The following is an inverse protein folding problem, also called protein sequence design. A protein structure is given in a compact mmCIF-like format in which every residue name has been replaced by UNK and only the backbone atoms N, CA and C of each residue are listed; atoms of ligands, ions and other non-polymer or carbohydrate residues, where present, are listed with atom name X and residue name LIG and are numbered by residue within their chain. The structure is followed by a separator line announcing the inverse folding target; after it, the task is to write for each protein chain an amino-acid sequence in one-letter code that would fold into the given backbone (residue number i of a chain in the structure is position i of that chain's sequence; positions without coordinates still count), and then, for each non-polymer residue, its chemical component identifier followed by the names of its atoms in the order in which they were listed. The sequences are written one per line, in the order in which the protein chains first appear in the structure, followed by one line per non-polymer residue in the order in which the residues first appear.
data_IF_325517139571
#
_entry.id   IF_325517139571
#
_cell.length_a   1.000
_cell.length_b   1.000
_cell.length_c   1.000
_cell.angle_alpha   90.00
_cell.angle_beta   90.00
_cell.angle_gamma   90.00
#
_symmetry.space_group_name_H-M   'P 1'
#
loop_
_entity.id
_entity.type
_entity.pdbx_description
1 polymer ?
#
# COMPACT_ATOMS: atom_id res chain seq x y z
N UNK A 1 -20.12 65.69 -23.39
CA UNK A 1 -20.94 65.57 -22.10
C UNK A 1 -21.27 64.49 -22.90
N UNK A 2 -20.88 62.89 -22.85
CA UNK A 2 -20.26 62.42 -21.74
C UNK A 2 -19.57 61.39 -22.21
N UNK A 3 -18.66 60.85 -22.00
CA UNK A 3 -17.43 59.41 -22.03
C UNK A 3 -17.51 58.56 -21.61
N UNK A 4 -18.26 57.54 -22.02
CA UNK A 4 -18.43 56.01 -20.93
C UNK A 4 -17.50 55.33 -20.44
N UNK A 5 -17.21 55.46 -19.01
CA UNK A 5 -16.07 55.15 -18.35
C UNK A 5 -16.24 53.41 -18.55
N UNK A 6 -15.15 52.93 -19.45
CA UNK A 6 -15.05 51.71 -18.85
C UNK A 6 -14.42 50.95 -17.77
N UNK A 7 -15.05 50.38 -16.56
CA UNK A 7 -14.28 49.57 -15.94
C UNK A 7 -13.69 48.85 -16.01
N UNK A 8 -12.48 48.53 -16.13
CA UNK A 8 -11.70 47.60 -15.97
C UNK A 8 -12.38 46.59 -14.50
N UNK A 9 -13.05 46.05 -14.33
CA UNK A 9 -12.89 44.59 -13.51
C UNK A 9 -11.86 43.57 -13.68
N UNK A 10 -10.75 43.60 -12.74
CA UNK A 10 -9.98 42.70 -12.73
C UNK A 10 -10.41 42.39 -11.85
N UNK A 11 -10.92 40.49 -12.49
CA UNK A 11 -11.77 39.42 -11.94
C UNK A 11 -10.34 38.84 -11.04
N UNK A 12 -10.51 39.42 -9.60
CA UNK A 12 -9.43 38.89 -8.73
C UNK A 12 -10.59 37.87 -8.07
N UNK A 13 -10.42 36.75 -8.14
CA UNK A 13 -11.07 35.23 -7.66
C UNK A 13 -10.28 33.96 -8.89
N UNK A 14 -9.62 32.61 -8.00
CA UNK A 14 -9.94 32.26 -6.72
C UNK A 14 -7.93 31.27 -6.49
N UNK A 15 -7.15 31.94 -5.73
CA UNK A 15 -5.94 31.61 -5.52
C UNK A 15 -6.13 29.90 -4.12
N UNK A 16 -7.25 30.26 -3.23
CA UNK A 16 -7.54 29.80 -2.30
C UNK A 16 -8.05 28.06 -2.15
N UNK A 17 -8.46 27.58 -3.05
CA UNK A 17 -8.85 26.39 -3.57
C UNK A 17 -8.03 25.37 -3.94
N UNK A 18 -7.08 26.10 -4.80
CA UNK A 18 -6.54 25.04 -5.01
C UNK A 18 -4.91 24.96 -4.45
N UNK A 19 -4.42 25.70 -2.99
CA UNK A 19 -3.52 25.45 -2.40
C UNK A 19 -4.16 24.84 -1.16
N UNK A 20 -5.36 24.98 -0.93
CA UNK A 20 -6.01 24.00 0.14
C UNK A 20 -6.12 22.47 -0.66
N UNK A 21 -6.51 21.94 -1.50
CA UNK A 21 -6.39 21.00 -2.27
C UNK A 21 -5.07 20.14 -2.34
N UNK A 22 -3.98 21.35 -2.61
CA UNK A 22 -2.56 20.51 -2.68
C UNK A 22 -2.05 20.30 -1.27
N UNK A 23 -2.42 20.88 -0.77
CA UNK A 23 -1.93 20.54 0.66
C UNK A 23 -2.83 19.25 1.70
N UNK A 24 -3.76 19.39 1.58
CA UNK A 24 -4.54 17.53 1.71
C UNK A 24 -3.81 16.74 0.97
N UNK A 25 -3.53 16.92 -0.28
CA UNK A 25 -2.66 15.67 -0.98
C UNK A 25 -1.22 15.22 -1.29
N UNK A 26 -0.74 16.47 -0.04
CA UNK A 26 0.76 16.73 0.23
C UNK A 26 0.42 15.43 1.30
N UNK A 27 -0.55 15.50 2.18
CA UNK A 27 -0.86 15.27 3.42
C UNK A 27 -0.75 13.39 3.21
N UNK A 28 -1.88 13.36 2.13
CA UNK A 28 -2.72 12.13 1.55
C UNK A 28 -1.33 10.90 1.09
N UNK A 29 -0.03 11.52 0.33
CA UNK A 29 0.89 11.19 -0.14
C UNK A 29 1.33 10.52 1.04
N UNK A 30 1.89 11.43 2.14
CA UNK A 30 2.99 11.61 3.23
C UNK A 30 2.72 10.27 4.36
N UNK A 31 0.98 9.80 3.83
CA UNK A 31 0.41 8.97 4.76
C UNK A 31 -0.13 7.84 4.17
N UNK A 32 0.15 7.71 2.88
CA UNK A 32 0.38 6.54 2.10
C UNK A 32 1.56 5.99 2.43
N UNK A 33 2.97 6.65 2.06
CA UNK A 33 4.26 6.60 2.23
C UNK A 33 4.72 5.82 3.62
N UNK A 34 3.56 6.24 4.90
CA UNK A 34 4.05 6.06 6.02
C UNK A 34 3.21 3.87 6.09
N UNK A 35 2.19 4.49 5.49
CA UNK A 35 1.39 3.09 5.93
C UNK A 35 2.33 1.99 4.53
N UNK A 36 2.12 2.45 4.01
CA UNK A 36 3.57 1.50 3.11
C UNK A 36 4.92 1.01 3.97
N UNK A 37 5.87 1.83 4.38
CA UNK A 37 7.09 1.72 5.26
C UNK A 37 6.32 1.05 6.63
N UNK A 38 5.14 1.04 6.91
CA UNK A 38 4.78 0.28 8.27
C UNK A 38 4.78 -1.36 7.48
N UNK A 39 3.62 -1.54 6.24
CA UNK A 39 4.02 -2.75 5.82
C UNK A 39 5.38 -3.35 5.44
N UNK A 40 6.16 -2.73 5.10
CA UNK A 40 7.75 -2.87 5.28
C UNK A 40 8.58 -3.48 6.52
N UNK A 41 8.03 -2.88 7.34
CA UNK A 41 8.81 -2.99 8.29
C UNK A 41 8.14 -3.85 9.08
N UNK A 42 6.40 -4.12 9.24
CA UNK A 42 6.20 -5.60 9.62
C UNK A 42 6.38 -6.75 9.14
N UNK A 43 6.83 -6.78 7.74
CA UNK A 43 7.38 -7.78 6.51
C UNK A 43 8.46 -7.95 7.44
N UNK A 44 9.71 -7.22 7.85
CA UNK A 44 11.13 -7.51 7.67
C UNK A 44 11.26 -8.08 10.05
N UNK A 45 9.98 -7.80 10.30
CA UNK A 45 9.70 -8.53 11.42
C UNK A 45 9.10 -9.77 11.44
N UNK A 46 8.21 -10.29 11.04
CA UNK A 46 7.60 -11.26 10.83
C UNK A 46 8.45 -12.86 10.87
N UNK A 47 9.51 -12.88 9.94
CA UNK A 47 9.97 -13.61 9.83
C UNK A 47 10.94 -14.23 11.49
N UNK A 48 10.89 -13.47 12.23
CA UNK A 48 11.38 -13.07 13.74
C UNK A 48 10.42 -13.47 14.76
N UNK A 49 9.25 -13.39 14.23
CA UNK A 49 8.27 -13.63 15.09
C UNK A 49 8.12 -14.78 16.17
N UNK A 50 7.94 -15.64 16.05
CA UNK A 50 8.55 -16.87 16.49
C UNK A 50 9.72 -16.87 17.32
N UNK A 51 10.50 -16.59 17.40
CA UNK A 51 11.46 -16.00 18.59
C UNK A 51 11.07 -15.11 19.12
N UNK A 52 10.57 -13.59 19.01
CA UNK A 52 9.72 -12.62 20.04
C UNK A 52 8.63 -13.55 20.76
N UNK A 53 7.65 -14.33 20.14
CA UNK A 53 6.32 -14.60 21.00
C UNK A 53 7.15 -16.12 22.37
N UNK A 54 8.12 -16.90 21.78
CA UNK A 54 9.09 -17.63 22.52
C UNK A 54 9.59 -16.80 23.78
N UNK A 55 9.95 -15.62 23.95
CA UNK A 55 9.95 -14.28 25.32
C UNK A 55 8.18 -14.66 26.05
N UNK A 56 7.71 -14.67 25.50
CA UNK A 56 6.42 -14.48 26.39
C UNK A 56 5.40 -16.30 26.97
N UNK A 57 5.53 -16.94 25.86
CA UNK A 57 4.79 -18.39 25.72
C UNK A 57 5.78 -19.64 25.32
N UNK A 58 5.33 -20.32 25.94
CA UNK A 58 5.95 -21.24 25.88
C UNK A 58 5.70 -22.06 24.40
N UNK A 59 6.65 -21.70 22.77
CA UNK A 59 6.75 -22.04 21.67
C UNK A 59 6.37 -24.05 21.14
N UNK A 60 7.22 -24.27 22.86
CA UNK A 60 8.00 -25.31 22.25
C UNK A 60 6.03 -26.57 22.26
N UNK A 61 4.93 -26.08 22.47
CA UNK A 61 3.68 -26.47 22.87
C UNK A 61 3.67 -27.44 21.87
N UNK A 62 3.44 -29.20 21.76
CA UNK A 62 2.72 -29.34 20.04
C UNK A 62 1.27 -29.30 20.14
N UNK A 63 0.81 -28.64 18.79
CA UNK A 63 -0.40 -28.60 18.39
C UNK A 63 -1.25 -30.15 18.19
N UNK A 64 -2.06 -30.21 19.28
CA UNK A 64 -3.42 -30.99 18.79
C UNK A 64 -3.94 -31.87 17.41
N UNK A 65 -4.18 -30.83 16.82
CA UNK A 65 -4.47 -30.96 15.63
C UNK A 65 -3.19 -31.41 14.45
N UNK A 66 -2.30 -32.10 14.77
CA UNK A 66 -1.12 -32.04 13.83
C UNK A 66 -1.40 -33.75 13.31
N UNK A 67 -1.84 -34.41 11.95
CA UNK A 67 -1.20 -35.71 11.53
C UNK A 67 -0.54 -35.43 10.30
N UNK A 68 0.45 -36.25 10.62
CA UNK A 68 1.56 -36.22 9.97
C UNK A 68 3.09 -37.15 10.58
N UNK A 69 3.86 -37.67 9.90
CA UNK A 69 5.04 -38.19 10.81
C UNK A 69 5.84 -37.22 11.67
N UNK A 70 5.58 -35.84 11.27
CA UNK A 70 6.22 -34.31 11.87
C UNK A 70 5.23 -33.76 12.92
N UNK A 71 5.23 -33.95 14.20
CA UNK A 71 4.30 -33.02 15.05
C UNK A 71 4.86 -31.71 15.45
N UNK A 72 4.10 -30.65 14.54
CA UNK A 72 4.08 -29.66 14.58
C UNK A 72 4.16 -28.95 16.11
N UNK A 73 5.34 -28.38 16.36
CA UNK A 73 5.13 -27.38 17.61
C UNK A 73 4.16 -26.11 17.22
N UNK A 74 3.92 -24.98 17.82
CA UNK A 74 3.63 -23.83 18.22
C UNK A 74 4.98 -22.68 17.12
N UNK A 75 6.15 -23.23 17.81
CA UNK A 75 7.00 -22.47 17.35
C UNK A 75 7.15 -22.21 15.58
N UNK A 76 7.14 -23.77 15.04
CA UNK A 76 6.64 -23.95 13.58
C UNK A 76 5.89 -23.40 13.09
N UNK A 77 4.77 -23.35 13.94
CA UNK A 77 3.50 -23.16 13.22
C UNK A 77 3.91 -21.71 13.02
N UNK A 78 4.05 -20.71 13.68
CA UNK A 78 3.89 -19.63 13.96
C UNK A 78 4.96 -19.02 12.98
N UNK A 79 6.47 -19.62 12.72
CA UNK A 79 7.01 -19.88 11.69
C UNK A 79 6.97 -19.53 10.13
N UNK A 80 5.97 -20.71 10.03
CA UNK A 80 5.54 -21.24 8.49
C UNK A 80 4.21 -19.91 8.10
N UNK A 81 3.60 -19.39 9.07
CA UNK A 81 2.42 -19.06 8.54
C UNK A 81 3.63 -17.01 9.21
N UNK A 82 4.55 -17.15 9.57
CA UNK A 82 5.70 -15.45 9.30
C UNK A 82 5.49 -15.35 8.17
N UNK A 83 6.45 -16.64 7.39
CA UNK A 83 6.91 -16.25 5.77
C UNK A 83 6.14 -15.84 5.30
N UNK A 84 4.76 -16.52 5.32
CA UNK A 84 3.96 -16.53 4.01
C UNK A 84 3.28 -15.01 4.19
N UNK A 85 3.23 -14.46 4.85
CA UNK A 85 2.60 -13.37 5.58
C UNK A 85 3.52 -12.39 5.10
N UNK A 86 4.91 -12.22 5.47
CA UNK A 86 5.88 -11.75 5.18
C UNK A 86 5.91 -11.09 3.65
N UNK A 87 5.84 -12.27 2.73
CA UNK A 87 5.99 -12.25 1.39
C UNK A 87 4.31 -10.74 1.05
N UNK A 88 3.46 -11.66 1.69
CA UNK A 88 2.09 -10.76 1.15
C UNK A 88 2.38 -9.39 1.79
N UNK A 89 2.84 -9.05 3.12
CA UNK A 89 3.07 -8.04 3.76
C UNK A 89 3.95 -7.18 3.01
N UNK A 90 5.80 -7.59 2.78
CA UNK A 90 6.58 -6.65 1.63
C UNK A 90 5.49 -6.76 0.38
N UNK A 91 5.32 -7.49 -0.39
CA UNK A 91 4.50 -7.37 -1.58
C UNK A 91 3.01 -5.76 -1.16
N UNK A 92 2.44 -5.61 -0.34
CA UNK A 92 1.72 -4.59 -0.34
C UNK A 92 2.40 -3.43 0.13
N UNK A 93 3.40 -3.64 0.84
CA UNK A 93 4.77 -2.24 0.89
C UNK A 93 5.43 -1.92 0.39
N UNK A 94 5.50 -2.55 -0.86
CA UNK A 94 5.89 -2.67 -2.01
C UNK A 94 5.57 -1.77 -3.69
N UNK A 95 4.33 -1.34 -3.11
CA UNK A 95 3.14 -1.02 -4.06
C UNK A 95 3.94 0.12 -4.82
N UNK A 96 4.05 -0.18 -6.26
CA UNK A 96 4.10 0.59 -7.45
C UNK A 96 5.92 1.01 -7.29
N UNK A 97 6.51 0.70 -6.99
CA UNK A 97 8.20 0.63 -7.32
C UNK A 97 8.51 -0.30 -8.63
N UNK A 98 8.16 -1.61 -8.42
CA UNK A 98 8.30 -2.60 -9.57
C UNK A 98 7.21 -2.62 -10.57
N UNK A 99 7.48 -2.90 -11.77
CA UNK A 99 6.48 -3.53 -13.05
C UNK A 99 5.06 -4.14 -12.16
N UNK A 100 3.71 -3.53 -12.53
CA UNK A 100 2.55 -3.97 -12.00
C UNK A 100 2.27 -5.08 -11.81
N UNK A 101 2.61 -5.95 -13.19
CA UNK A 101 2.49 -7.99 -13.09
C UNK A 101 3.72 -8.48 -12.36
N UNK A 102 4.42 -7.97 -11.54
CA UNK A 102 5.44 -8.52 -10.77
C UNK A 102 4.88 -8.48 -9.45
N UNK A 103 4.14 -7.63 -9.35
CA UNK A 103 3.80 -7.17 -7.85
C UNK A 103 2.58 -8.39 -7.80
N UNK A 104 1.73 -8.08 -8.50
CA UNK A 104 0.31 -9.47 -8.36
C UNK A 104 1.25 -10.94 -8.74
N UNK A 105 2.05 -11.45 -9.01
CA UNK A 105 2.69 -12.67 -9.17
C UNK A 105 2.79 -12.80 -7.55
N UNK A 106 4.16 -11.86 -7.10
CA UNK A 106 3.93 -11.84 -5.29
C UNK A 106 3.05 -11.56 -4.32
N UNK A 107 2.30 -11.22 -4.60
CA UNK A 107 0.78 -11.70 -3.66
C UNK A 107 0.25 -12.51 -4.52
N UNK A 108 0.15 -13.26 -5.67
CA UNK A 108 -0.68 -14.51 -5.61
C UNK A 108 0.03 -15.41 -4.84
N UNK A 109 1.59 -16.07 -5.30
CA UNK A 109 2.42 -16.65 -4.63
C UNK A 109 2.41 -16.69 -2.88
N UNK A 110 2.77 -15.69 -2.76
CA UNK A 110 2.54 -15.44 -0.93
C UNK A 110 1.39 -15.75 -0.48
N UNK A 111 0.46 -15.84 -1.04
CA UNK A 111 -1.10 -16.36 -0.50
C UNK A 111 -1.22 -17.55 -1.01
N UNK A 112 -0.90 -18.77 -1.92
CA UNK A 112 -0.86 -19.31 -2.08
C UNK A 112 -0.13 -20.51 -1.25
N UNK A 113 1.07 -19.83 -0.46
CA UNK A 113 1.80 -20.47 0.47
C UNK A 113 1.28 -20.50 2.02
N UNK A 114 0.38 -18.82 2.34
CA UNK A 114 -0.38 -19.20 3.00
C UNK A 114 -1.70 -20.11 3.48
N UNK A 115 -2.45 -20.40 1.87
CA UNK A 115 -2.98 -21.40 2.25
C UNK A 115 -2.31 -22.83 2.30
N UNK A 116 -1.69 -23.27 1.49
CA UNK A 116 -0.76 -24.07 1.84
C UNK A 116 -0.40 -24.46 3.28
N UNK A 117 0.00 -23.78 3.78
CA UNK A 117 0.49 -24.04 5.31
C UNK A 117 -0.69 -23.98 6.08
N UNK A 118 -1.75 -23.43 5.90
CA UNK A 118 -2.92 -23.24 7.11
C UNK A 118 -3.44 -25.00 6.65
N UNK A 119 -3.48 -25.25 5.56
CA UNK A 119 -3.79 -26.18 5.02
C UNK A 119 -3.36 -27.70 5.75
N UNK A 120 -2.13 -27.33 5.76
CA UNK A 120 -0.79 -28.66 6.11
C UNK A 120 -1.23 -28.62 8.09
N UNK A 121 -1.36 -27.18 8.14
CA UNK A 121 -1.18 -27.03 9.44
C UNK A 121 -3.05 -28.01 10.87
N UNK A 122 -3.93 -27.37 9.89
CA UNK A 122 -5.10 -27.54 10.54
C UNK A 122 -5.81 -28.80 9.55
N UNK A 123 -5.08 -29.75 8.41
CA UNK A 123 -5.68 -31.00 7.83
C UNK A 123 -6.90 -31.75 8.19
N UNK A 124 -6.60 -31.66 9.83
CA UNK A 124 -7.51 -33.23 10.10
C UNK A 124 -8.92 -32.87 10.86
N UNK A 125 -8.83 -32.02 11.54
CA UNK A 125 -10.05 -31.53 12.22
C UNK A 125 -11.36 -30.51 11.63
N UNK A 126 -12.59 -31.59 11.34
CA UNK A 126 -13.32 -30.92 10.71
C UNK A 126 -13.70 -29.42 11.10
N UNK A 127 -13.89 -28.89 12.44
CA UNK A 127 -14.57 -27.83 12.71
C UNK A 127 -13.41 -26.75 12.67
N UNK A 128 -11.88 -27.40 12.84
CA UNK A 128 -11.28 -26.16 12.69
C UNK A 128 -10.28 -25.86 11.47
N UNK A 129 -10.54 -27.09 10.75
CA UNK A 129 -10.33 -27.29 8.93
C UNK A 129 -11.42 -25.48 8.27
N UNK A 130 -12.71 -26.02 9.29
CA UNK A 130 -13.67 -25.03 8.37
C UNK A 130 -13.30 -23.51 8.94
N UNK A 131 -13.09 -23.39 10.07
CA UNK A 131 -12.69 -21.80 10.76
C UNK A 131 -11.65 -21.50 9.73
N UNK A 132 -10.62 -22.18 9.57
CA UNK A 132 -9.55 -22.37 9.12
C UNK A 132 -9.78 -21.67 7.61
N UNK A 133 -10.86 -22.26 6.61
CA UNK A 133 -10.94 -21.96 5.46
C UNK A 133 -11.77 -20.99 5.34
N UNK A 134 -12.70 -20.42 6.56
CA UNK A 134 -13.20 -18.97 6.60
C UNK A 134 -11.88 -17.92 6.77
N UNK A 135 -11.49 -18.57 7.36
CA UNK A 135 -10.23 -17.40 7.76
C UNK A 135 -9.23 -16.67 6.56
N UNK A 136 -8.83 -17.85 5.25
CA UNK A 136 -8.35 -17.42 4.46
C UNK A 136 -9.18 -16.91 3.65
N UNK A 137 -10.38 -17.29 3.21
CA UNK A 137 -11.39 -16.62 2.56
C UNK A 137 -11.30 -14.88 3.13
N UNK A 138 -11.40 -14.60 4.01
CA UNK A 138 -11.22 -13.53 4.97
C UNK A 138 -10.60 -12.70 4.24
N UNK A 139 -9.21 -13.42 4.80
CA UNK A 139 -7.82 -12.63 3.77
C UNK A 139 -7.53 -12.57 2.35
N UNK A 140 -8.34 -12.98 1.81
CA UNK A 140 -8.97 -13.18 0.14
C UNK A 140 -9.10 -11.71 -0.05
N UNK A 141 -10.46 -11.45 1.13
CA UNK A 141 -11.02 -10.71 0.36
C UNK A 141 -10.22 -8.84 1.19
N UNK A 142 -9.86 -9.14 2.47
CA UNK A 142 -9.07 -8.02 2.76
C UNK A 142 -7.70 -7.92 1.75
N UNK A 143 -6.98 -8.89 1.32
CA UNK A 143 -6.01 -8.32 0.12
C UNK A 143 -6.59 -7.59 -1.22
N UNK A 144 -7.75 -8.46 -1.72
CA UNK A 144 -8.67 -7.70 -2.64
C UNK A 144 -8.89 -5.82 -2.14
N UNK A 145 -9.09 -6.14 -1.15
CA UNK A 145 -9.88 -4.46 -0.86
C UNK A 145 -8.43 -3.82 -0.36
N UNK A 146 -7.40 -4.09 0.27
CA UNK A 146 -6.13 -3.02 0.21
C UNK A 146 -5.61 -2.79 -1.09
N UNK A 147 -5.85 -3.93 -2.18
CA UNK A 147 -5.07 -4.05 -3.19
C UNK A 147 -5.91 -2.86 -4.11
N UNK A 148 -7.12 -2.53 -4.15
CA UNK A 148 -8.19 -1.64 -4.95
C UNK A 148 -8.18 -0.61 -4.51
N UNK A 149 -8.22 -0.58 -2.77
CA UNK A 149 -7.79 0.81 -2.49
C UNK A 149 -6.52 1.42 -2.60
N UNK A 150 -5.37 0.69 -2.42
CA UNK A 150 -4.00 1.24 -2.46
C UNK A 150 -4.02 2.01 -3.87
N UNK A 151 -4.39 0.93 -5.34
CA UNK A 151 -4.56 1.27 -6.77
C UNK A 151 -4.92 2.86 -6.97
N UNK A 152 -6.15 2.36 -6.30
CA UNK A 152 -7.52 3.71 -6.58
C UNK A 152 -6.80 5.01 -6.67
N UNK A 153 -6.32 4.93 -5.14
CA UNK A 153 -5.19 6.45 -4.54
C UNK A 153 -3.92 6.86 -5.36
N UNK A 154 -3.01 5.34 -5.80
CA UNK A 154 -2.17 5.91 -6.49
C UNK A 154 -2.11 6.55 -7.94
N UNK A 155 -3.21 5.61 -8.73
CA UNK A 155 -4.17 6.48 -9.81
C UNK A 155 -4.23 7.96 -9.89
N UNK A 156 -4.98 8.54 -8.81
CA UNK A 156 -5.62 9.61 -8.24
C UNK A 156 -4.22 10.66 -7.73
N UNK A 157 -3.01 10.20 -7.40
CA UNK A 157 -1.70 10.87 -7.35
C UNK A 157 -1.01 11.10 -8.48
N UNK A 158 -0.53 10.00 -9.57
CA UNK A 158 -0.24 9.97 -10.50
C UNK A 158 -0.79 10.61 -11.51
N UNK A 159 -1.88 11.16 -11.58
CA UNK A 159 -2.97 12.21 -12.36
C UNK A 159 -2.62 13.36 -12.12
N UNK A 160 -2.53 13.62 -10.72
CA UNK A 160 -2.21 15.26 -10.29
C UNK A 160 -0.85 15.60 -10.36
N UNK A 161 0.08 14.67 -10.63
CA UNK A 161 2.04 14.59 -10.60
C UNK A 161 1.80 15.33 -12.10
N UNK A 162 0.97 14.91 -12.81
CA UNK A 162 1.14 14.58 -14.33
C UNK A 162 0.24 16.22 -14.46
N UNK A 163 -0.45 16.74 -13.75
CA UNK A 163 -1.45 18.26 -13.95
C UNK A 163 -0.21 19.22 -13.47
N UNK A 164 0.56 18.80 -12.41
CA UNK A 164 1.18 19.97 -11.74
C UNK A 164 2.29 19.76 -12.57
N UNK A 165 3.57 19.34 -13.13
CA UNK A 165 4.42 19.11 -14.08
C UNK A 165 4.07 20.08 -15.36
N UNK A 166 2.77 19.44 -15.50
CA UNK A 166 2.34 19.84 -17.27
C UNK A 166 2.09 21.54 -16.64
N UNK A 167 1.77 22.02 -16.00
CA UNK A 167 1.26 23.78 -15.17
C UNK A 167 2.70 24.60 -15.01
N UNK A 168 3.53 23.59 -13.96
CA UNK A 168 5.29 23.72 -13.48
C UNK A 168 5.87 24.50 -15.35
N UNK A 169 5.51 23.39 -15.98
CA UNK A 169 6.56 23.36 -17.45
C UNK A 169 5.84 24.41 -18.63
N UNK A 170 4.61 24.40 -18.52
CA UNK A 170 4.16 25.72 -18.90
C UNK A 170 4.38 27.02 -18.33
N UNK A 171 4.05 27.08 -16.80
CA UNK A 171 4.59 28.62 -16.36
C UNK A 171 6.32 28.63 -16.48
N UNK A 172 7.04 28.05 -16.53
CA UNK A 172 8.04 28.10 -17.16
C UNK A 172 8.62 28.55 -17.86
N UNK A 173 7.80 28.01 -18.96
CA UNK A 173 7.93 28.14 -20.37
C UNK A 173 7.43 29.71 -21.02
N UNK A 174 6.62 30.07 -20.19
CA UNK A 174 6.19 31.59 -20.00
C UNK A 174 6.57 32.17 -19.85
N UNK A 175 7.58 32.34 -18.39
CA UNK A 175 8.42 33.19 -17.69
C UNK A 175 9.76 33.15 -18.40
N UNK A 176 10.69 31.87 -19.26
CA UNK A 176 11.50 32.11 -20.02
C UNK A 176 11.40 32.70 -21.24
N UNK A 177 10.23 32.54 -21.96
CA UNK A 177 10.11 33.31 -23.11
C UNK A 177 9.93 34.82 -22.94
N UNK A 178 8.93 35.71 -21.69
CA UNK A 178 8.99 36.90 -21.33
C UNK A 178 10.40 37.59 -20.29
N UNK A 179 11.55 36.27 -20.30
CA UNK A 179 12.67 36.86 -19.92
C UNK A 179 13.50 37.17 -21.31
N UNK A 180 13.14 36.70 -22.20
CA UNK A 180 13.87 36.22 -23.74
C UNK A 180 13.56 38.09 -24.26
N UNK A 181 12.23 38.27 -24.51
CA UNK A 181 11.49 39.42 -24.52
C UNK A 181 12.22 40.46 -24.32
N UNK A 182 12.41 40.37 -22.73
CA UNK A 182 13.01 41.91 -21.75
C UNK A 182 14.67 42.15 -22.28
N UNK A 183 15.21 40.92 -22.72
CA UNK A 183 16.79 40.96 -23.34
C UNK A 183 16.96 41.47 -24.30
N UNK A 184 15.69 41.36 -25.41
CA UNK A 184 15.66 42.32 -26.72
C UNK A 184 15.37 43.27 -27.13
N UNK A 185 14.99 43.91 -26.06
CA UNK A 185 14.66 45.38 -26.14
C UNK A 185 15.61 46.69 -25.79
#
# INVERSE_FOLDING_TARGET
MEPASKKIQKATQKPLTQSIQQNRIGLNKLTIEIIASAFVLISAILPFLNNIVGYFVDVNVQLENNVGERRLDLDSTIYFLSISSCVIFLALGGLFRANRYTFYVALVAGYFHLVTYIKFIFFNENEITAIADIAIVLVLILIIFLVFKLDNYYRKLHLLDQFNNSTLDRFSTILFKRNEIEENE
#
